data_IF_198370125931
#
_entry.id   IF_198370125931
#
_cell.length_a   1.000
_cell.length_b   1.000
_cell.length_c   1.000
_cell.angle_alpha   90.00
_cell.angle_beta   90.00
_cell.angle_gamma   90.00
#
_symmetry.space_group_name_H-M   'P 1'
#
loop_
_entity.id
_entity.type
_entity.pdbx_description
1 polymer ?
#
# COMPACT_ATOMS: atom_id res chain seq x y z
N UNK A 1 -5.10 -18.94 -26.97
CA UNK A 1 -5.51 -17.21 -26.30
C UNK A 1 -6.35 -17.00 -24.92
N UNK A 2 -7.92 -17.98 -25.43
CA UNK A 2 -8.75 -18.61 -24.42
C UNK A 2 -8.23 -18.99 -23.10
N UNK A 3 -7.47 -19.80 -22.62
CA UNK A 3 -6.93 -20.52 -21.36
C UNK A 3 -5.76 -19.45 -21.02
N UNK A 4 -5.07 -18.80 -21.30
CA UNK A 4 -4.03 -17.64 -20.80
C UNK A 4 -5.00 -16.28 -20.13
N UNK A 5 -6.13 -15.94 -20.78
CA UNK A 5 -7.11 -14.84 -20.37
C UNK A 5 -7.46 -15.53 -19.13
N UNK A 6 -7.88 -16.92 -18.88
CA UNK A 6 -8.23 -17.22 -17.90
C UNK A 6 -7.73 -17.24 -16.50
N UNK A 7 -6.28 -17.23 -16.75
CA UNK A 7 -4.92 -17.64 -15.73
C UNK A 7 -5.18 -16.44 -14.97
N UNK A 8 -5.09 -15.12 -16.13
CA UNK A 8 -5.54 -13.69 -15.15
C UNK A 8 -6.43 -13.16 -14.49
N UNK A 9 -7.74 -13.89 -14.90
CA UNK A 9 -8.93 -13.62 -13.97
C UNK A 9 -8.48 -13.63 -12.85
N UNK A 10 -7.72 -14.93 -12.12
CA UNK A 10 -7.71 -15.44 -11.13
C UNK A 10 -7.18 -14.66 -10.42
N UNK A 11 -6.55 -14.39 -10.53
CA UNK A 11 -5.17 -13.20 -10.10
C UNK A 11 -5.43 -11.91 -10.11
N UNK A 12 -6.45 -11.87 -11.08
CA UNK A 12 -7.02 -10.02 -11.39
C UNK A 12 -7.47 -9.52 -9.72
N UNK A 13 -8.56 -10.21 -8.71
CA UNK A 13 -8.67 -9.25 -7.45
C UNK A 13 -7.05 -9.05 -6.83
N UNK A 14 -6.63 -9.99 -6.59
CA UNK A 14 -5.25 -9.42 -5.76
C UNK A 14 -4.79 -8.52 -6.78
N UNK A 15 -4.63 -8.22 -7.76
CA UNK A 15 -3.67 -7.09 -8.63
C UNK A 15 -4.73 -5.77 -8.42
N UNK A 16 -6.06 -6.05 -8.08
CA UNK A 16 -7.05 -4.47 -7.55
C UNK A 16 -6.32 -4.36 -6.33
N UNK A 17 -5.93 -5.42 -5.43
CA UNK A 17 -6.03 -4.89 -4.09
C UNK A 17 -5.02 -3.95 -4.05
N UNK A 18 -3.63 -4.81 -4.33
CA UNK A 18 -2.72 -3.65 -4.71
C UNK A 18 -2.33 -2.51 -5.11
N UNK A 19 -3.55 -2.16 -5.79
CA UNK A 19 -3.74 -0.92 -7.28
C UNK A 19 -4.37 -0.45 -6.56
N UNK A 20 -6.04 -0.31 -6.10
CA UNK A 20 -6.83 0.00 -6.20
C UNK A 20 -7.06 0.57 -4.58
N UNK A 21 -6.78 -0.37 -3.90
CA UNK A 21 -6.72 -0.10 -2.36
C UNK A 21 -6.29 1.56 -1.79
N UNK A 22 -4.53 1.23 -2.17
CA UNK A 22 -3.71 2.65 -1.90
C UNK A 22 -4.10 3.42 -2.09
N UNK A 23 -5.07 3.61 -3.56
CA UNK A 23 -5.13 4.78 -4.48
C UNK A 23 -6.78 5.77 -3.43
N UNK A 24 -7.65 5.20 -3.39
CA UNK A 24 -8.78 5.69 -2.44
C UNK A 24 -8.60 6.59 -1.07
N UNK A 25 -8.84 7.84 -1.27
CA UNK A 25 -9.37 9.07 -0.43
C UNK A 25 -10.51 9.26 -1.44
N UNK A 26 -11.31 9.26 0.13
CA UNK A 26 -12.75 9.46 0.10
C UNK A 26 -13.56 9.67 1.55
N UNK A 27 -13.94 11.33 1.40
CA UNK A 27 -14.56 11.12 2.86
C UNK A 27 -15.93 10.43 3.23
N UNK A 28 -16.05 10.32 4.59
CA UNK A 28 -16.81 9.48 5.34
C UNK A 28 -16.75 10.35 7.04
N UNK A 29 -18.26 11.31 7.11
CA UNK A 29 -18.49 11.50 8.61
C UNK A 29 -18.78 9.81 9.44
N UNK A 30 -18.56 9.84 10.36
CA UNK A 30 -18.60 8.67 11.23
C UNK A 30 -19.30 9.07 12.54
N UNK A 31 -20.03 8.53 13.11
CA UNK A 31 -20.77 8.76 14.29
C UNK A 31 -20.03 7.91 15.53
N UNK A 32 -19.30 8.61 15.94
CA UNK A 32 -18.68 7.99 17.76
C UNK A 32 -19.78 7.26 18.45
N UNK A 33 -19.52 6.46 18.70
CA UNK A 33 -20.49 5.61 19.96
C UNK A 33 -20.09 6.49 21.16
N UNK A 34 -21.08 6.28 22.36
CA UNK A 34 -20.92 7.06 23.43
C UNK A 34 -19.35 6.92 24.12
N UNK A 35 -18.33 5.67 24.66
CA UNK A 35 -17.57 5.62 25.02
C UNK A 35 -16.61 6.00 24.29
N UNK A 36 -16.34 6.09 22.81
CA UNK A 36 -15.45 6.89 21.79
C UNK A 36 -15.31 7.93 22.23
N UNK A 37 -16.78 8.85 22.24
CA UNK A 37 -16.82 10.49 22.02
C UNK A 37 -16.77 10.69 23.76
N UNK A 38 -17.03 9.62 24.87
CA UNK A 38 -16.50 10.35 26.13
C UNK A 38 -14.82 10.88 25.96
N UNK A 39 -13.80 10.52 25.23
CA UNK A 39 -12.35 10.57 24.82
C UNK A 39 -12.08 11.76 24.11
N UNK A 40 -12.99 11.78 22.90
CA UNK A 40 -12.90 12.41 21.77
C UNK A 40 -13.74 13.97 22.07
N UNK A 41 -13.76 14.82 22.23
CA UNK A 41 -14.27 15.85 22.63
C UNK A 41 -15.04 16.30 21.43
N UNK A 42 -15.67 15.36 20.70
CA UNK A 42 -16.92 15.72 19.14
C UNK A 42 -17.38 14.64 19.13
N UNK A 43 -18.76 14.13 19.10
CA UNK A 43 -19.71 12.75 18.75
C UNK A 43 -19.67 12.64 17.76
N UNK A 44 -18.67 13.07 16.72
CA UNK A 44 -18.05 12.35 15.31
C UNK A 44 -16.71 12.24 15.20
N UNK A 45 -16.30 12.02 14.14
CA UNK A 45 -15.11 11.67 13.33
C UNK A 45 -15.05 12.32 11.78
N UNK A 46 -14.30 12.20 11.12
CA UNK A 46 -14.08 12.55 9.66
C UNK A 46 -13.03 11.68 9.19
N UNK A 47 -13.30 10.45 8.57
CA UNK A 47 -12.46 9.97 7.73
C UNK A 47 -12.53 10.11 6.15
N UNK A 48 -10.97 10.10 5.55
CA UNK A 48 -10.55 10.25 4.27
C UNK A 48 -10.01 9.66 3.88
N UNK A 49 -8.90 8.39 4.74
CA UNK A 49 -7.98 7.80 4.10
C UNK A 49 -8.07 6.53 4.67
N UNK A 50 -9.12 6.23 5.42
CA UNK A 50 -9.26 4.55 5.98
C UNK A 50 -10.15 3.96 5.47
N UNK A 51 -11.61 4.62 6.12
CA UNK A 51 -12.82 3.75 5.89
C UNK A 51 -13.08 3.24 4.92
N UNK A 52 -13.09 3.94 3.20
CA UNK A 52 -13.09 3.10 2.43
C UNK A 52 -12.11 2.43 1.60
N UNK A 53 -10.87 2.36 1.95
CA UNK A 53 -9.91 1.53 1.67
C UNK A 53 -10.41 -0.43 2.70
N UNK A 54 -11.02 -0.06 4.03
CA UNK A 54 -11.39 -1.28 4.27
C UNK A 54 -12.40 -1.57 3.50
N UNK A 55 -13.23 -1.04 3.16
CA UNK A 55 -14.87 -1.51 2.31
C UNK A 55 -14.07 -2.12 0.94
N UNK A 56 -13.55 -1.75 0.44
CA UNK A 56 -12.85 -1.80 -1.21
C UNK A 56 -11.84 -3.12 -0.87
N UNK A 57 -11.13 -2.95 0.06
CA UNK A 57 -10.08 -3.92 0.44
C UNK A 57 -11.30 -5.38 1.14
N UNK A 58 -12.14 -5.39 1.95
CA UNK A 58 -12.98 -6.42 2.14
C UNK A 58 -13.95 -7.21 0.72
N UNK A 59 -14.42 -6.42 0.50
CA UNK A 59 -15.11 -6.36 -0.78
C UNK A 59 -13.95 -7.45 -1.80
N UNK A 60 -12.84 -6.82 -2.07
CA UNK A 60 -11.91 -7.30 -2.77
C UNK A 60 -10.84 -8.91 -2.50
N UNK A 61 -11.21 -8.85 -1.03
CA UNK A 61 -11.03 -9.85 -0.42
C UNK A 61 -12.02 -11.13 -0.56
N UNK A 62 -12.97 -10.68 -0.65
CA UNK A 62 -14.38 -11.59 -0.94
C UNK A 62 -14.32 -12.26 -2.43
N UNK A 63 -14.10 -10.91 -3.43
CA UNK A 63 -13.69 -11.66 -5.00
C UNK A 63 -12.29 -12.67 -4.93
N UNK A 64 -11.37 -12.02 -4.48
CA UNK A 64 -10.57 -13.17 -4.29
C UNK A 64 -10.39 -14.70 -3.63
N UNK A 65 -11.68 -14.65 -2.88
CA UNK A 65 -12.06 -15.89 -1.98
C UNK A 65 -12.64 -16.51 -2.91
N UNK A 66 -13.72 -15.78 -3.96
CA UNK A 66 -14.63 -16.49 -4.91
C UNK A 66 -13.72 -16.97 -6.11
N UNK A 67 -12.90 -16.42 -6.62
CA UNK A 67 -11.47 -16.80 -7.69
C UNK A 67 -10.67 -17.89 -6.70
N UNK A 68 -10.48 -18.11 -5.75
CA UNK A 68 -9.65 -18.62 -5.14
C UNK A 68 -10.69 -20.31 -5.10
N UNK A 69 -11.76 -20.35 -4.87
CA UNK A 69 -12.51 -21.46 -4.63
C UNK A 69 -12.72 -21.70 -5.92
N UNK A 70 -12.77 -21.52 -7.04
CA UNK A 70 -13.12 -21.42 -8.51
C UNK A 70 -11.69 -22.55 -9.06
N UNK A 71 -10.91 -21.52 -8.68
CA UNK A 71 -9.07 -22.28 -8.70
C UNK A 71 -9.15 -24.01 -8.20
N UNK A 72 -9.03 -23.82 -6.77
CA UNK A 72 -8.96 -25.07 -5.89
C UNK A 72 -9.59 -25.95 -6.45
N UNK A 73 -11.30 -25.60 -6.88
CA UNK A 73 -12.48 -26.82 -7.40
C UNK A 73 -11.82 -27.61 -8.62
N UNK A 74 -11.00 -26.87 -9.27
CA UNK A 74 -10.25 -26.99 -10.83
C UNK A 74 -9.17 -27.39 -10.62
N UNK A 75 -8.20 -27.55 -9.93
CA UNK A 75 -6.64 -27.68 -9.87
C UNK A 75 -6.69 -29.19 -9.15
N UNK A 76 -7.79 -29.07 -7.57
CA UNK A 76 -7.81 -29.76 -6.78
C UNK A 76 -6.77 -29.98 -5.60
N UNK A 77 -5.79 -29.06 -5.83
CA UNK A 77 -4.55 -28.77 -4.97
C UNK A 77 -3.91 -27.54 -4.65
N UNK A 78 -4.06 -27.36 -3.19
CA UNK A 78 -3.64 -26.92 -2.07
C UNK A 78 -2.07 -26.85 -2.04
N UNK A 79 -1.30 -25.80 -2.31
CA UNK A 79 0.40 -25.48 -2.48
C UNK A 79 0.79 -25.59 -0.66
N UNK A 80 1.22 -27.16 -0.41
CA UNK A 80 1.52 -27.15 0.67
C UNK A 80 3.38 -26.59 1.29
N UNK A 81 2.91 -26.00 2.23
CA UNK A 81 3.95 -24.87 2.66
C UNK A 81 3.77 -24.29 4.50
N UNK A 82 4.81 -24.27 4.76
CA UNK A 82 5.40 -24.04 6.00
C UNK A 82 4.90 -22.82 6.28
N UNK A 83 4.76 -21.95 5.62
CA UNK A 83 3.85 -20.52 5.56
C UNK A 83 2.66 -20.85 6.69
N UNK A 84 1.27 -21.51 6.36
CA UNK A 84 0.62 -22.06 7.10
C UNK A 84 0.52 -22.10 8.25
N UNK A 85 1.89 -22.48 9.01
CA UNK A 85 1.67 -22.50 10.67
C UNK A 85 1.86 -21.43 11.36
N UNK A 86 2.27 -20.30 10.85
CA UNK A 86 2.65 -18.96 11.27
C UNK A 86 1.83 -18.27 11.18
N UNK A 87 0.95 -18.51 9.98
CA UNK A 87 -0.44 -17.92 9.76
C UNK A 87 -1.82 -18.21 10.41
N UNK A 88 -1.91 -19.36 10.58
CA UNK A 88 -2.94 -19.75 11.85
C UNK A 88 -2.46 -19.82 13.34
N UNK A 89 -0.87 -19.46 13.69
CA UNK A 89 -1.03 -18.92 14.95
C UNK A 89 -1.25 -17.64 15.09
N UNK A 90 -1.21 -16.66 13.92
CA UNK A 90 -1.35 -15.15 14.00
C UNK A 90 -3.13 -15.63 14.00
N UNK A 91 -3.79 -16.01 13.47
CA UNK A 91 -4.97 -15.82 13.45
C UNK A 91 -5.97 -16.46 14.83
N UNK A 92 -5.61 -17.32 15.21
CA UNK A 92 -5.89 -17.84 16.81
C UNK A 92 -5.64 -16.44 17.62
N UNK A 93 -4.37 -15.88 17.57
CA UNK A 93 -4.21 -14.79 18.53
C UNK A 93 -5.32 -13.64 18.40
N UNK A 94 -5.45 -13.25 17.31
CA UNK A 94 -6.35 -12.24 16.44
C UNK A 94 -7.74 -12.80 17.37
N UNK A 95 -8.16 -14.04 17.02
CA UNK A 95 -9.54 -14.52 17.53
C UNK A 95 -9.53 -14.59 18.62
N UNK A 96 -8.86 -14.92 19.48
CA UNK A 96 -8.50 -14.83 21.04
C UNK A 96 -8.76 -13.15 21.24
N UNK A 97 -7.97 -12.82 21.15
CA UNK A 97 -7.75 -11.39 21.46
C UNK A 97 -9.20 -10.15 21.52
N UNK A 98 -9.66 -10.91 20.05
CA UNK A 98 -11.24 -10.29 19.89
C UNK A 98 -12.51 -10.48 20.97
N UNK A 99 -12.51 -12.02 21.01
CA UNK A 99 -13.12 -12.78 21.84
C UNK A 99 -12.78 -12.35 23.70
N UNK A 100 -11.36 -11.73 23.83
CA UNK A 100 -11.33 -11.54 25.31
C UNK A 100 -11.53 -9.99 25.75
N UNK A 101 -11.17 -9.33 24.54
CA UNK A 101 -11.33 -7.78 24.05
C UNK A 101 -12.69 -7.22 25.21
N UNK A 102 -12.98 -6.18 26.13
CA UNK A 102 -13.98 -5.80 26.34
C UNK A 102 -14.71 -4.87 25.34
N UNK A 103 -14.14 -4.00 24.48
CA UNK A 103 -14.50 -3.30 23.25
C UNK A 103 -14.42 -3.58 22.06
N UNK A 104 -15.24 -4.66 22.03
CA UNK A 104 -16.28 -5.80 20.97
C UNK A 104 -16.09 -5.29 19.71
N UNK A 105 -16.74 -4.10 19.36
CA UNK A 105 -17.07 -3.52 17.92
C UNK A 105 -15.57 -2.80 17.55
N UNK A 106 -15.18 -2.21 18.21
CA UNK A 106 -13.24 -1.79 18.25
C UNK A 106 -12.96 -2.66 17.83
N UNK A 107 -12.59 -4.15 18.29
CA UNK A 107 -12.26 -5.32 18.28
C UNK A 107 -12.31 -5.75 16.70
N UNK A 108 -13.42 -5.88 16.47
CA UNK A 108 -14.12 -6.44 15.03
C UNK A 108 -13.98 -5.58 13.93
N UNK A 109 -13.80 -4.29 13.92
CA UNK A 109 -13.91 -3.28 12.97
C UNK A 109 -12.74 -2.57 12.50
N UNK A 110 -11.84 -2.35 13.90
CA UNK A 110 -10.77 -1.16 14.62
C UNK A 110 -11.30 0.08 14.51
N UNK A 111 -10.68 0.87 15.13
CA UNK A 111 -10.98 2.07 15.77
C UNK A 111 -11.13 2.97 14.56
N UNK A 112 -11.48 4.07 14.84
CA UNK A 112 -12.07 5.08 13.31
C UNK A 112 -10.76 5.80 13.21
N UNK A 113 -10.41 5.70 11.86
CA UNK A 113 -9.19 6.48 11.29
C UNK A 113 -8.30 5.57 10.94
N UNK A 114 -8.33 4.17 11.82
CA UNK A 114 -7.59 3.23 11.58
C UNK A 114 -8.24 1.67 10.67
N UNK A 115 -9.41 1.24 11.07
CA UNK A 115 -10.28 0.26 10.79
C UNK A 115 -9.55 -0.97 10.55
N UNK A 116 -8.33 -1.33 11.47
CA UNK A 116 -7.79 -2.32 11.28
C UNK A 116 -7.60 -3.60 12.88
N UNK A 117 -9.39 -3.40 12.52
CA UNK A 117 -9.93 -5.13 13.36
C UNK A 117 -9.54 -6.20 12.53
N UNK A 118 -9.66 -7.07 13.73
CA UNK A 118 -10.04 -8.59 13.22
C UNK A 118 -10.22 -8.88 11.66
N UNK A 119 -11.81 -8.47 11.05
CA UNK A 119 -12.27 -8.81 9.94
C UNK A 119 -10.98 -8.01 8.45
N UNK A 120 -10.06 -6.89 9.16
CA UNK A 120 -9.25 -6.60 8.17
C UNK A 120 -7.55 -7.14 8.32
N UNK A 121 -7.35 -7.65 9.61
CA UNK A 121 -6.29 -8.89 9.98
C UNK A 121 -6.46 -10.08 9.18
N UNK A 122 -7.77 -11.04 8.99
CA UNK A 122 -8.04 -11.84 8.50
C UNK A 122 -8.19 -11.65 7.16
N UNK A 123 -8.36 -10.43 6.48
CA UNK A 123 -8.02 -10.14 4.91
C UNK A 123 -6.69 -9.72 4.87
N UNK A 124 -5.78 -9.96 5.70
CA UNK A 124 -4.54 -9.64 5.38
C UNK A 124 -3.88 -11.14 5.43
N UNK A 125 -4.44 -12.17 6.10
CA UNK A 125 -3.79 -13.68 6.26
C UNK A 125 -3.79 -14.33 4.84
N UNK A 126 -5.58 -13.77 4.30
CA UNK A 126 -5.95 -14.10 3.08
C UNK A 126 -5.43 -14.12 2.11
N UNK A 127 -4.98 -12.76 2.13
CA UNK A 127 -4.11 -12.14 0.97
C UNK A 127 -2.83 -13.17 0.80
N UNK A 128 -2.60 -13.41 1.49
CA UNK A 128 -1.02 -14.59 1.86
C UNK A 128 -1.25 -15.55 1.60
N UNK A 129 -2.78 -16.32 1.62
CA UNK A 129 -3.10 -17.76 1.57
C UNK A 129 -3.17 -17.70 0.05
N UNK A 130 -3.89 -16.95 -0.41
CA UNK A 130 -4.31 -16.28 -1.85
C UNK A 130 -3.28 -16.23 -2.84
N UNK A 131 -1.86 -15.45 -2.40
CA UNK A 131 -0.93 -15.19 -2.85
C UNK A 131 -0.32 -16.50 -3.65
N UNK A 132 -0.15 -17.07 -2.12
CA UNK A 132 0.79 -18.43 -2.27
C UNK A 132 -0.17 -19.59 -3.09
N UNK A 133 -1.25 -19.57 -3.16
CA UNK A 133 -1.82 -20.64 -4.03
C UNK A 133 -1.95 -20.25 -5.50
N UNK A 134 -2.78 -18.64 -5.93
CA UNK A 134 -3.35 -18.60 -6.85
C UNK A 134 -1.98 -17.81 -7.95
N UNK A 135 -0.87 -17.36 -7.19
CA UNK A 135 0.35 -17.12 -7.93
C UNK A 135 1.27 -18.39 -8.27
N UNK A 136 0.69 -19.01 -9.48
CA UNK A 136 1.68 -20.31 -9.62
C UNK A 136 2.74 -19.95 -11.01
N UNK A 137 2.87 -19.14 -11.39
CA UNK A 137 3.83 -18.66 -13.07
C UNK A 137 4.13 -17.28 -12.49
N UNK A 138 5.62 -16.84 -13.24
CA UNK A 138 5.99 -15.97 -13.51
C UNK A 138 5.45 -14.79 -13.89
N UNK A 139 4.44 -15.40 -14.89
CA UNK A 139 3.31 -14.19 -15.96
C UNK A 139 2.80 -13.39 -14.85
N UNK A 140 2.00 -14.28 -14.22
CA UNK A 140 0.74 -13.78 -13.02
C UNK A 140 1.68 -12.95 -11.66
N UNK A 141 2.46 -13.45 -11.35
CA UNK A 141 3.19 -12.63 -10.50
C UNK A 141 3.47 -10.69 -10.90
N UNK A 142 4.35 -10.95 -12.32
CA UNK A 142 4.60 -10.02 -13.06
C UNK A 142 3.08 -9.11 -13.57
N UNK A 143 2.35 -9.63 -13.78
CA UNK A 143 0.84 -9.09 -13.93
C UNK A 143 0.75 -8.28 -12.35
N UNK A 144 0.57 -8.94 -11.51
CA UNK A 144 0.44 -8.49 -9.61
C UNK A 144 1.15 -7.36 -9.57
N UNK A 145 2.57 -7.13 -9.85
CA UNK A 145 3.66 -6.32 -9.55
C UNK A 145 3.35 -4.96 -11.03
N UNK A 146 3.01 -5.26 -12.09
CA UNK A 146 2.50 -4.68 -12.69
C UNK A 146 1.41 -3.23 -12.42
N UNK A 147 0.28 -3.81 -12.12
CA UNK A 147 -0.58 -3.33 -11.02
C UNK A 147 -0.38 -2.55 -10.02
N UNK A 148 0.66 -3.23 -9.12
CA UNK A 148 1.16 -2.20 -7.95
C UNK A 148 2.42 -0.98 -8.28
N UNK A 149 3.18 -1.18 -9.44
CA UNK A 149 3.92 -0.32 -9.79
C UNK A 149 2.89 0.73 -10.68
N UNK A 150 2.22 0.37 -11.14
CA UNK A 150 1.38 1.68 -11.77
C UNK A 150 0.34 2.52 -10.53
N UNK A 151 -0.33 1.89 -9.97
CA UNK A 151 -0.63 2.70 -8.44
C UNK A 151 1.02 3.04 -7.53
N UNK A 152 1.82 2.59 -7.63
CA UNK A 152 3.35 3.42 -6.91
C UNK A 152 3.25 4.89 -7.83
N UNK A 153 3.52 4.32 -8.88
CA UNK A 153 4.24 5.92 -9.36
C UNK A 153 3.04 6.81 -9.34
N UNK A 154 1.58 6.67 -9.57
CA UNK A 154 0.16 7.36 -9.21
C UNK A 154 0.69 7.98 -8.24
N UNK A 155 0.74 7.30 -7.20
CA UNK A 155 0.71 8.12 -5.51
C UNK A 155 2.04 8.53 -5.26
N UNK A 156 3.26 8.55 -6.19
CA UNK A 156 4.52 8.96 -6.10
C UNK A 156 4.23 10.37 -6.45
N UNK A 157 3.65 10.32 -7.65
CA UNK A 157 3.33 12.17 -8.16
C UNK A 157 2.52 12.86 -7.50
N UNK A 158 1.34 11.80 -7.08
CA UNK A 158 0.68 12.80 -6.25
C UNK A 158 2.11 13.83 -4.87
N UNK A 159 2.30 12.48 -4.21
CA UNK A 159 3.44 12.64 -3.74
C UNK A 159 4.50 14.19 -3.67
N UNK A 160 5.11 13.96 -4.97
CA UNK A 160 5.90 14.69 -4.90
C UNK A 160 5.15 15.89 -4.93
N UNK A 161 3.66 16.16 -5.91
CA UNK A 161 2.91 17.34 -5.75
C UNK A 161 3.14 18.22 -4.31
N UNK A 162 2.92 17.08 -3.78
CA UNK A 162 2.65 17.45 -2.36
C UNK A 162 3.50 18.49 -1.74
N UNK A 163 5.01 17.69 -1.53
CA UNK A 163 6.48 18.43 -1.34
C UNK A 163 6.50 19.34 -1.88
N UNK A 164 5.85 20.13 -3.12
CA UNK A 164 6.17 21.07 -3.65
C UNK A 164 4.98 22.41 -3.07
N UNK A 165 4.54 21.87 -2.08
CA UNK A 165 2.79 22.57 -1.31
C UNK A 165 1.97 22.46 -2.47
N UNK A 166 1.56 21.82 -3.67
CA UNK A 166 0.36 21.98 -4.70
C UNK A 166 -0.06 20.40 -3.88
N UNK A 167 -1.16 20.11 -3.32
CA UNK A 167 -2.11 19.34 -2.82
C UNK A 167 -3.14 19.74 -4.12
N UNK A 168 -2.97 17.91 -4.57
CA UNK A 168 -4.27 17.85 -5.17
C UNK A 168 -5.66 17.62 -4.75
N UNK A 169 -5.74 17.21 -3.83
CA UNK A 169 -7.05 16.89 -3.02
C UNK A 169 -7.60 18.22 -2.47
N UNK A 170 -6.82 19.52 -2.34
CA UNK A 170 -7.46 20.73 -2.07
C UNK A 170 -7.54 21.46 -3.41
N UNK A 171 -7.02 20.99 -4.97
CA UNK A 171 -7.82 21.45 -6.28
C UNK A 171 -9.33 21.38 -6.24
N UNK A 172 -10.42 22.03 -6.75
CA UNK A 172 -11.34 22.06 -7.25
C UNK A 172 -11.88 20.19 -7.45
N UNK A 173 -11.21 20.18 -8.13
CA UNK A 173 -10.99 18.76 -9.14
C UNK A 173 -10.97 17.76 -7.89
N UNK A 174 -9.79 17.65 -7.00
CA UNK A 174 -9.54 16.68 -6.33
C UNK A 174 -10.95 16.64 -5.13
N UNK A 175 -10.89 17.80 -4.43
CA UNK A 175 -12.38 17.85 -3.77
C UNK A 175 -13.65 17.11 -4.34
N UNK A 176 -13.99 17.54 -5.85
CA UNK A 176 -15.53 17.17 -6.15
C UNK A 176 -14.93 15.26 -6.24
N UNK A 177 -13.40 14.80 -6.36
CA UNK A 177 -13.53 13.32 -6.33
C UNK A 177 -13.85 12.74 -4.56
N UNK A 178 -12.98 13.09 -3.61
CA UNK A 178 -13.16 13.22 -2.56
C UNK A 178 -14.31 13.49 -2.15
N UNK A 179 -15.44 14.10 -1.90
CA UNK A 179 -16.50 14.50 -1.02
C UNK A 179 -17.74 13.85 -2.22
N UNK A 180 -18.48 13.71 -2.13
CA UNK A 180 -20.24 13.82 -2.01
C UNK A 180 -20.99 15.28 -2.89
N UNK A 181 -21.23 15.48 -3.32
CA UNK A 181 -22.09 16.79 -4.08
C UNK A 181 -22.58 17.18 -3.21
N UNK A 182 -23.25 16.47 -1.87
CA UNK A 182 -23.75 17.40 -0.75
C UNK A 182 -22.87 17.75 0.08
N UNK A 183 -21.74 16.76 0.39
CA UNK A 183 -20.96 17.29 1.11
C UNK A 183 -19.84 18.38 0.67
N UNK A 184 -19.61 18.30 -0.85
CA UNK A 184 -19.43 19.28 -1.38
C UNK A 184 -19.57 21.02 -1.57
N UNK A 185 -20.97 20.94 -1.31
CA UNK A 185 -21.01 22.42 -0.94
C UNK A 185 -21.27 22.65 0.69
N UNK A 186 -21.32 21.64 1.74
CA UNK A 186 -21.20 22.20 2.87
C UNK A 186 -19.87 22.47 3.36
N UNK A 187 -18.90 21.42 2.67
CA UNK A 187 -16.73 21.44 3.40
C UNK A 187 -16.45 22.06 2.38
N UNK A 188 -15.97 22.07 1.17
CA UNK A 188 -15.11 22.31 0.58
C UNK A 188 -14.50 23.38 0.49
N UNK A 189 -15.41 24.72 0.97
CA UNK A 189 -13.97 25.66 1.59
C UNK A 189 -13.40 25.58 3.10
N UNK A 190 -13.95 24.55 3.58
CA UNK A 190 -12.87 24.66 4.88
C UNK A 190 -12.24 23.51 5.28
N UNK A 191 -12.42 22.59 3.88
CA UNK A 191 -11.37 21.02 3.78
C UNK A 191 -10.18 21.78 3.54
N UNK A 192 -9.22 21.70 4.61
CA UNK A 192 -7.57 21.68 4.65
C UNK A 192 -7.41 20.30 4.82
N UNK A 193 -6.16 20.04 4.24
CA UNK A 193 -5.08 18.75 4.71
C UNK A 193 -3.60 19.66 5.20
N UNK A 194 -3.30 19.52 6.39
CA UNK A 194 -2.27 20.16 6.83
C UNK A 194 -1.30 19.05 7.72
N UNK A 195 -0.24 18.82 7.26
CA UNK A 195 0.68 18.19 8.35
C UNK A 195 1.87 18.64 8.57
N UNK A 196 1.55 19.13 9.70
CA UNK A 196 3.25 20.15 10.09
C UNK A 196 3.59 21.29 9.21
N UNK A 197 4.68 21.59 9.90
CA UNK A 197 5.23 22.19 8.34
C UNK A 197 5.34 21.90 7.21
N UNK A 198 5.11 22.83 6.01
CA UNK A 198 4.98 22.43 4.49
C UNK A 198 6.40 21.51 4.46
N UNK A 199 5.70 20.92 3.53
CA UNK A 199 6.75 19.84 2.40
C UNK A 199 7.07 18.36 3.36
N UNK A 200 6.06 17.70 3.88
CA UNK A 200 5.60 16.62 4.27
C UNK A 200 4.78 15.77 2.64
N UNK A 201 5.35 14.79 2.87
CA UNK A 201 4.21 13.70 2.12
C UNK A 201 3.72 13.03 2.91
N UNK A 202 2.52 12.83 2.72
CA UNK A 202 1.57 12.11 3.13
C UNK A 202 0.70 10.48 1.61
N UNK A 203 0.73 11.49 0.56
CA UNK A 203 0.42 10.82 -0.07
C UNK A 203 -1.53 10.80 -0.32
N UNK A 204 -1.50 9.28 -0.21
CA UNK A 204 -3.19 9.26 -0.26
C UNK A 204 -2.95 8.35 1.27
N UNK A 205 -2.48 8.54 2.36
CA UNK A 205 -2.32 7.25 3.41
C UNK A 205 -2.00 8.52 4.53
N UNK A 206 -2.63 9.49 4.89
CA UNK A 206 -3.01 10.62 5.60
C UNK A 206 -1.58 10.56 6.53
N UNK A 207 -1.15 9.78 6.99
CA UNK A 207 -0.19 9.43 7.84
C UNK A 207 1.43 9.52 7.13
N UNK A 208 2.59 10.40 7.34
CA UNK A 208 3.67 10.45 6.99
C UNK A 208 4.02 9.26 6.72
N UNK A 209 4.18 8.58 8.20
CA UNK A 209 4.89 7.25 8.57
C UNK A 209 4.23 5.96 7.38
N UNK A 210 3.03 6.16 7.36
CA UNK A 210 2.44 5.18 6.34
C UNK A 210 3.01 5.08 4.66
N UNK A 211 2.56 6.45 4.61
CA UNK A 211 3.00 7.28 3.37
C UNK A 211 4.51 6.53 3.00
N UNK A 212 5.64 6.63 4.04
CA UNK A 212 7.18 6.52 4.18
C UNK A 212 7.50 4.79 4.25
N UNK A 213 6.55 4.27 4.46
CA UNK A 213 7.00 2.50 5.20
C UNK A 213 6.27 2.00 3.83
N UNK A 214 5.58 2.38 3.08
CA UNK A 214 5.13 2.12 1.34
C UNK A 214 5.93 2.24 0.93
N UNK A 215 6.80 3.65 0.84
CA UNK A 215 7.81 4.37 -0.46
C UNK A 215 8.73 3.66 -0.13
N UNK A 216 9.65 3.26 1.43
CA UNK A 216 10.81 2.36 1.42
C UNK A 216 10.64 0.86 0.92
N UNK A 217 9.32 0.50 1.44
CA UNK A 217 9.24 -0.88 0.85
C UNK A 217 9.41 -0.94 -0.84
N UNK A 218 8.72 -0.02 -1.75
CA UNK A 218 8.61 -0.27 -3.48
C UNK A 218 10.18 0.41 -3.57
N UNK A 219 10.83 1.30 -3.00
CA UNK A 219 11.99 1.48 -3.09
C UNK A 219 12.68 1.08 -3.24
N UNK A 220 13.11 -0.55 -2.10
CA UNK A 220 13.47 -1.35 -2.61
C UNK A 220 13.18 -2.65 -3.34
N UNK A 221 12.12 -2.80 -3.25
CA UNK A 221 11.43 -3.43 -4.61
C UNK A 221 12.26 -2.87 -6.10
N UNK A 222 11.67 -1.82 -6.21
CA UNK A 222 11.90 -1.44 -7.95
C UNK A 222 13.97 -0.94 -7.79
N UNK A 223 14.26 -1.25 -6.64
CA UNK A 223 15.99 -1.47 -6.73
C UNK A 223 16.25 -2.31 -7.30
N UNK A 224 15.54 -3.48 -6.63
CA UNK A 224 16.13 -4.78 -6.98
C UNK A 224 15.49 -4.87 -8.45
N UNK A 225 14.53 -4.60 -8.82
CA UNK A 225 14.29 -4.80 -10.22
C UNK A 225 14.59 -3.72 -11.23
N UNK A 226 15.25 -2.83 -10.52
CA UNK A 226 16.11 -2.18 -11.54
C UNK A 226 18.02 -3.14 -11.79
N UNK A 227 18.29 -3.74 -11.01
CA UNK A 227 19.78 -4.06 -11.09
C UNK A 227 19.32 -5.31 -12.01
N UNK A 228 18.23 -6.24 -12.15
CA UNK A 228 17.89 -7.74 -12.78
C UNK A 228 16.75 -7.05 -13.88
N UNK A 229 16.99 -5.86 -14.27
CA UNK A 229 16.73 -5.52 -15.71
C UNK A 229 16.84 -6.07 -16.48
N UNK A 230 16.52 -6.39 -17.50
CA UNK A 230 17.18 -6.67 -18.82
C UNK A 230 16.49 -5.95 -20.11
N UNK A 231 17.60 -4.95 -20.87
CA UNK A 231 17.78 -4.02 -22.19
C UNK A 231 17.53 -2.83 -21.18
N UNK A 232 17.75 -1.85 -22.14
CA UNK A 232 18.32 -0.38 -21.87
C UNK A 232 16.88 0.68 -21.41
N UNK A 233 15.78 -0.05 -22.19
CA UNK A 233 14.33 0.69 -21.52
C UNK A 233 14.01 0.39 -20.05
N UNK A 234 14.14 -1.54 -20.20
CA UNK A 234 13.58 -1.62 -19.03
C UNK A 234 14.14 -1.15 -17.90
N UNK A 235 15.55 -0.78 -17.76
CA UNK A 235 16.35 -0.11 -17.02
C UNK A 235 15.79 1.27 -16.34
N UNK A 236 16.24 2.39 -17.41
CA UNK A 236 15.73 3.32 -17.19
C UNK A 236 14.24 3.62 -16.78
N UNK A 237 13.22 2.81 -17.04
CA UNK A 237 11.82 2.58 -16.73
C UNK A 237 11.89 2.35 -14.69
N UNK A 238 12.60 1.13 -14.58
CA UNK A 238 12.71 0.64 -13.35
C UNK A 238 13.63 1.82 -12.59
N UNK A 239 14.81 2.22 -13.38
CA UNK A 239 15.73 3.09 -12.27
C UNK A 239 14.79 4.92 -12.00
N UNK A 240 14.15 4.91 -13.08
CA UNK A 240 13.25 6.23 -12.76
C UNK A 240 11.98 6.01 -11.98
N UNK A 241 10.92 5.10 -11.73
CA UNK A 241 10.30 4.22 -10.92
C UNK A 241 10.73 4.25 -9.38
N UNK A 242 12.13 3.94 -9.36
CA UNK A 242 13.16 3.47 -8.00
C UNK A 242 13.47 4.92 -7.40
N UNK A 243 14.24 5.85 -8.31
CA UNK A 243 13.64 7.43 -8.04
C UNK A 243 12.72 8.22 -7.29
N UNK A 244 11.75 8.14 -8.07
CA UNK A 244 10.36 8.41 -7.52
C UNK A 244 9.90 7.94 -6.27
N UNK A 245 10.00 6.50 -5.75
CA UNK A 245 10.00 6.07 -5.01
C UNK A 245 10.93 6.28 -3.89
N UNK A 246 12.03 6.66 -4.41
CA UNK A 246 13.30 7.38 -3.49
C UNK A 246 12.62 8.92 -2.88
N UNK A 247 12.47 9.50 -3.55
CA UNK A 247 12.29 10.98 -3.77
C UNK A 247 10.98 11.03 -2.65
N UNK A 248 9.95 10.25 -2.23
CA UNK A 248 8.65 10.08 -1.75
C UNK A 248 9.05 9.68 -0.77
N UNK A 249 9.86 8.74 -0.32
CA UNK A 249 10.65 8.27 1.02
C UNK A 249 10.85 9.25 1.58
N UNK A 250 12.28 9.84 1.58
CA UNK A 250 12.61 10.87 1.76
C UNK A 250 11.36 12.30 2.31
N UNK A 251 11.40 12.52 1.37
CA UNK A 251 9.53 13.52 1.68
C UNK A 251 8.85 13.24 2.92
N UNK A 252 8.77 11.93 2.88
CA UNK A 252 7.64 11.63 4.25
C UNK A 252 8.29 11.69 5.18
N UNK A 253 9.65 11.88 5.45
CA UNK A 253 10.27 11.93 7.25
C UNK A 253 10.40 11.10 7.79
N UNK A 254 9.83 9.73 7.63
CA UNK A 254 9.13 8.48 8.40
C UNK A 254 10.81 8.05 8.91
N UNK A 255 10.91 8.06 9.93
CA UNK A 255 11.88 7.06 10.95
C UNK A 255 11.56 5.94 10.65
N UNK A 256 10.49 5.45 10.75
CA UNK A 256 10.56 3.86 10.49
C UNK A 256 10.84 3.46 9.09
N UNK A 257 10.45 4.03 8.06
CA UNK A 257 11.14 3.92 6.96
C UNK A 257 12.22 3.79 6.55
N UNK A 258 13.23 4.84 7.44
CA UNK A 258 14.81 4.43 7.46
C UNK A 258 15.55 3.31 8.29
N UNK A 259 14.52 3.16 9.14
CA UNK A 259 15.26 2.24 9.68
C UNK A 259 14.62 0.33 8.34
N UNK A 260 13.31 0.58 8.14
CA UNK A 260 12.72 -0.38 6.56
C UNK A 260 13.97 -0.58 6.26
N UNK A 261 14.67 0.83 5.14
CA UNK A 261 15.23 0.39 4.07
C UNK A 261 16.91 0.52 4.70
N UNK A 262 17.22 0.34 5.80
CA UNK A 262 18.23 0.13 6.49
C UNK A 262 18.66 -1.28 6.87
N UNK A 263 17.49 -1.99 7.26
CA UNK A 263 17.41 -3.44 6.92
C UNK A 263 17.21 -4.06 6.09
N UNK A 264 16.46 -3.76 5.70
CA UNK A 264 16.20 -4.51 3.79
C UNK A 264 18.02 -4.40 3.01
N UNK A 265 18.69 -3.07 2.93
CA UNK A 265 19.43 -3.17 2.50
C UNK A 265 20.85 -3.95 2.79
N UNK A 266 20.63 -4.13 4.28
CA UNK A 266 21.89 -5.48 4.99
C UNK A 266 21.02 -7.00 4.47
N UNK A 267 20.29 -7.00 4.18
CA UNK A 267 19.92 -8.05 4.03
C UNK A 267 19.78 -8.47 2.34
N UNK A 268 19.88 -7.37 1.17
CA UNK A 268 20.38 -7.35 -0.01
C UNK A 268 21.54 -7.43 -0.16
N UNK A 269 22.20 -6.69 0.76
CA UNK A 269 23.83 -6.90 0.23
C UNK A 269 24.16 -7.86 1.05
N UNK A 270 23.78 -9.04 1.54
CA UNK A 270 23.95 -10.49 2.12
C UNK A 270 23.63 -10.75 1.57
N UNK A 271 22.42 -11.01 0.86
CA UNK A 271 22.05 -12.05 -0.33
C UNK A 271 22.22 -12.00 -1.59
N UNK A 272 22.57 -10.69 -2.50
CA UNK A 272 22.66 -10.30 -4.00
C UNK A 272 24.22 -9.30 -3.85
N UNK A 273 24.67 -9.10 -2.66
CA UNK A 273 26.10 -7.98 -3.25
C UNK A 273 27.21 -8.53 -3.79
N UNK A 274 27.08 -9.69 -3.81
CA UNK A 274 28.40 -10.04 -5.48
C UNK A 274 27.66 -9.99 -6.53
N UNK A 275 26.29 -9.77 -6.89
CA UNK A 275 25.61 -9.19 -8.18
C UNK A 275 25.31 -8.06 -8.17
N UNK A 276 25.39 -7.41 -7.29
CA UNK A 276 25.35 -5.65 -7.04
C UNK A 276 26.39 -5.46 -7.36
N UNK A 277 27.83 -5.52 -6.80
CA UNK A 277 29.30 -5.22 -6.81
C UNK A 277 29.27 -5.48 -8.62
N UNK A 278 29.23 -6.89 -8.90
CA UNK A 278 29.75 -6.74 -10.80
C UNK A 278 28.77 -6.44 -11.42
N UNK A 279 27.57 -5.17 -10.85
CA UNK A 279 27.32 -4.19 -11.86
C UNK A 279 27.42 -2.71 -11.17
N UNK A 280 28.78 -2.40 -11.11
CA UNK A 280 29.03 -1.77 -10.15
C UNK A 280 28.65 -0.15 -11.16
N UNK A 281 28.81 -0.35 -12.72
CA UNK A 281 28.58 0.60 -13.26
C UNK A 281 26.68 1.39 -13.04
N UNK A 282 26.19 0.51 -12.94
CA UNK A 282 24.38 0.51 -12.39
C UNK A 282 24.05 1.11 -11.19
N UNK A 283 24.83 0.48 -10.41
CA UNK A 283 25.02 1.11 -8.99
C UNK A 283 25.39 2.37 -8.90
N UNK A 284 26.66 3.15 -9.78
CA UNK A 284 26.99 4.45 -9.72
C UNK A 284 25.96 5.07 -10.19
N UNK A 285 25.63 4.96 -11.44
CA UNK A 285 24.18 5.67 -12.02
C UNK A 285 23.13 5.65 -11.32
N UNK A 286 22.65 4.74 -10.45
CA UNK A 286 21.82 5.53 -9.69
C UNK A 286 21.62 5.99 -8.28
N UNK A 287 22.93 6.08 -7.94
CA UNK A 287 23.84 6.56 -6.84
C UNK A 287 23.80 7.91 -6.74
N UNK A 288 24.34 8.22 -8.29
CA UNK A 288 24.28 9.74 -8.61
C UNK A 288 22.72 10.46 -8.83
N UNK A 289 21.90 9.54 -9.32
CA UNK A 289 20.59 9.76 -9.10
C UNK A 289 20.05 10.02 -7.87
N UNK A 290 20.30 8.99 -6.57
CA UNK A 290 20.21 9.47 -5.44
C UNK A 290 20.83 10.87 -4.93
N UNK A 291 21.81 11.12 -5.23
CA UNK A 291 22.74 12.66 -4.90
C UNK A 291 21.76 13.89 -5.62
N UNK A 292 21.48 13.67 -6.82
CA UNK A 292 20.35 14.77 -7.34
C UNK A 292 19.04 14.74 -6.89
N UNK A 293 18.54 13.69 -6.61
CA UNK A 293 16.94 13.83 -5.94
C UNK A 293 17.20 14.70 -4.32
N UNK A 294 18.28 13.81 -3.60
CA UNK A 294 18.48 14.61 -2.19
C UNK A 294 18.55 16.20 -2.03
N UNK A 295 19.80 16.77 -3.02
CA UNK A 295 20.06 17.85 -3.27
C UNK A 295 18.83 18.98 -4.54
N UNK A 296 18.24 17.90 -4.84
CA UNK A 296 17.10 18.93 -5.03
C UNK A 296 15.33 19.24 -4.43
N UNK A 297 15.68 18.15 -3.47
CA UNK A 297 14.70 18.65 -2.41
C UNK A 297 15.32 19.18 -0.69
N UNK A 298 16.63 19.32 -0.24
CA UNK A 298 17.09 20.20 0.14
C UNK A 298 17.16 21.91 -0.41
#
# INVERSE_FOLDING_TARGET
MKSKIKEYLYVLPLALIVSIVPIIVRYKKIELGEVIATYWTRNYNTDFFSYYKMLFFLGLILLTFISFYIYIKKEKELKKTFYYIPLGIYLLMIVLSTIFSEAKLTSLYGFPDRYEGMAVLIGYILIVVFAINLLRSKRQIKFVLTFLLISAVLIGVLGIYQFYGMDFFQTEIGKRLILSAENFEKIAEKLEFRFGDNNIIYATFYNPNYAGSFFAMLFMLTFVMYFFAEGRQNKLLFGAINLLMFANWLGSLSRAGILGVLFSSFILLFLLGRKIIKNWKSLLIIFIGFILVFTAGS
#
